data_IF_288537899076
#
_entry.id   IF_288537899076
#
_cell.length_a   1.000
_cell.length_b   1.000
_cell.length_c   1.000
_cell.angle_alpha   90.00
_cell.angle_beta   90.00
_cell.angle_gamma   90.00
#
_symmetry.space_group_name_H-M   'P 1'
#
loop_
_entity.id
_entity.type
_entity.pdbx_description
1 polymer ?
#
# COMPACT_ATOMS: atom_id res chain seq x y z
N UNK A 1 0.16 13.50 0.70
CA UNK A 1 -1.27 12.92 1.06
C UNK A 1 -2.14 13.21 0.32
N UNK A 2 -2.99 12.28 0.04
CA UNK A 2 -3.74 12.38 -1.26
C UNK A 2 -5.09 12.20 -0.56
N UNK A 3 -5.82 13.13 -0.55
CA UNK A 3 -7.44 12.97 0.42
C UNK A 3 -8.34 12.71 -1.06
N UNK A 4 -9.55 12.18 -0.87
CA UNK A 4 -10.49 11.30 -2.10
C UNK A 4 -10.20 12.33 -3.09
N UNK A 5 -10.36 13.84 -3.09
CA UNK A 5 -10.33 14.70 -4.40
C UNK A 5 -8.79 14.53 -4.84
N UNK A 6 -7.84 14.37 -4.10
CA UNK A 6 -6.58 14.13 -4.77
C UNK A 6 -6.35 13.00 -5.43
N UNK A 7 -6.95 11.77 -4.64
CA UNK A 7 -6.93 10.14 -5.45
C UNK A 7 -7.79 10.38 -6.57
N UNK A 8 -8.81 11.46 -6.80
CA UNK A 8 -9.55 10.81 -7.98
C UNK A 8 -8.81 11.79 -8.87
N UNK A 9 -8.36 12.48 -8.92
CA UNK A 9 -7.52 13.63 -10.05
C UNK A 9 -6.33 13.11 -9.99
N UNK A 10 -5.34 12.38 -9.28
CA UNK A 10 -4.58 11.46 -9.94
C UNK A 10 -4.90 9.94 -10.27
N UNK A 11 -5.60 9.43 -10.33
CA UNK A 11 -6.67 8.68 -11.47
C UNK A 11 -6.84 8.64 -12.72
N UNK A 12 -7.09 10.51 -12.61
CA UNK A 12 -7.52 11.13 -14.10
C UNK A 12 -6.49 11.05 -15.21
N UNK A 13 -5.13 11.06 -14.30
CA UNK A 13 -3.92 11.74 -14.80
C UNK A 13 -2.79 10.33 -15.02
N UNK A 14 -2.77 9.36 -14.58
CA UNK A 14 -2.64 8.47 -14.61
C UNK A 14 -2.66 7.37 -15.39
N UNK A 15 -1.34 6.69 -16.17
CA UNK A 15 -1.47 5.49 -17.04
C UNK A 15 -2.15 4.18 -16.28
N UNK A 16 -2.26 3.24 -16.56
CA UNK A 16 -2.71 2.35 -15.69
C UNK A 16 -1.64 1.12 -16.47
N UNK A 17 -0.50 0.52 -15.97
CA UNK A 17 -0.09 -0.36 -16.45
C UNK A 17 1.48 0.13 -16.51
N UNK A 18 1.92 1.49 -16.58
CA UNK A 18 2.84 2.15 -16.35
C UNK A 18 3.67 2.50 -15.64
N UNK A 19 5.29 1.55 -15.25
CA UNK A 19 6.17 1.79 -14.34
C UNK A 19 7.03 2.89 -14.35
N UNK A 20 7.10 3.88 -13.63
CA UNK A 20 7.93 4.91 -13.19
C UNK A 20 8.32 4.67 -11.99
N UNK A 21 9.62 6.23 -12.23
CA UNK A 21 10.58 6.14 -10.79
C UNK A 21 9.99 7.70 -10.18
N UNK A 22 9.82 7.59 -8.84
CA UNK A 22 8.69 9.02 -7.94
C UNK A 22 9.66 8.82 -6.83
N UNK A 23 9.71 9.90 -6.34
CA UNK A 23 10.56 10.67 -5.15
C UNK A 23 9.84 11.02 -4.07
N UNK A 24 9.52 10.10 -2.61
CA UNK A 24 8.67 10.53 -1.70
C UNK A 24 9.19 10.68 -0.37
N UNK A 25 8.81 11.60 0.31
CA UNK A 25 9.02 11.84 1.71
C UNK A 25 8.87 11.06 2.61
N UNK A 26 9.67 11.04 3.40
CA UNK A 26 9.30 9.93 4.42
C UNK A 26 8.00 10.49 5.37
N UNK A 27 7.26 9.45 5.18
CA UNK A 27 5.96 9.02 5.77
C UNK A 27 5.83 8.25 7.51
N UNK A 28 4.74 8.65 8.46
CA UNK A 28 4.48 8.38 9.18
C UNK A 28 3.65 6.65 9.01
N UNK A 29 3.55 5.74 9.44
CA UNK A 29 2.14 5.27 9.10
C UNK A 29 1.99 4.11 10.79
N UNK A 30 0.73 4.49 10.85
CA UNK A 30 -0.09 3.52 11.96
C UNK A 30 -0.21 2.22 11.21
N UNK A 31 0.08 1.19 12.11
CA UNK A 31 -0.34 -0.49 11.36
C UNK A 31 -1.07 -0.93 12.00
N UNK A 32 -1.63 -2.24 11.93
CA UNK A 32 -2.05 -3.53 12.30
C UNK A 32 -1.18 -4.52 11.26
N UNK A 33 -1.22 -5.64 12.11
CA UNK A 33 -0.85 -7.05 11.73
C UNK A 33 -1.95 -7.58 10.90
N UNK A 34 -1.46 -7.66 9.25
CA UNK A 34 -2.17 -8.73 8.69
C UNK A 34 -2.00 -10.09 9.33
N UNK A 35 -3.70 -10.48 8.93
CA UNK A 35 -3.29 -12.13 9.66
C UNK A 35 -2.37 -12.60 8.92
N UNK A 36 -2.30 -14.20 9.30
CA UNK A 36 -1.57 -15.10 8.30
C UNK A 36 -2.37 -16.18 8.12
N UNK A 37 -2.51 -15.53 7.08
CA UNK A 37 -4.35 -16.69 6.04
C UNK A 37 -3.81 -18.09 6.23
N UNK A 38 -2.47 -18.41 6.07
CA UNK A 38 -2.11 -19.42 5.46
C UNK A 38 -2.49 -20.65 6.22
N UNK A 39 -1.95 -20.07 7.89
CA UNK A 39 -2.24 -20.83 9.05
C UNK A 39 -2.48 -20.61 10.10
N UNK A 40 -3.22 -19.41 10.43
CA UNK A 40 -4.74 -19.10 11.09
C UNK A 40 -5.85 -19.19 10.70
N UNK A 41 -6.62 -20.05 12.19
CA UNK A 41 -8.18 -19.90 11.56
C UNK A 41 -8.60 -18.86 11.56
N UNK A 42 -8.61 -18.43 10.18
CA UNK A 42 -8.81 -16.63 10.08
C UNK A 42 -10.19 -16.45 10.93
N UNK A 43 -10.36 -16.02 11.60
CA UNK A 43 -11.95 -14.85 12.24
C UNK A 43 -11.50 -13.83 11.38
N UNK A 44 -12.17 -13.65 10.36
CA UNK A 44 -12.66 -12.16 9.79
C UNK A 44 -13.26 -11.13 10.15
N UNK A 45 -14.39 -11.53 11.05
CA UNK A 45 -14.68 -10.34 12.52
C UNK A 45 -13.79 -10.11 13.41
N UNK A 46 -12.52 -10.67 13.67
CA UNK A 46 -11.23 -10.06 14.62
C UNK A 46 -10.82 -9.01 13.98
N UNK A 47 -10.24 -9.79 12.44
CA UNK A 47 -9.86 -8.79 11.42
C UNK A 47 -9.78 -7.52 11.08
N UNK A 48 -11.31 -7.71 10.89
CA UNK A 48 -12.00 -6.19 10.34
C UNK A 48 -12.61 -5.63 11.83
N UNK A 49 -12.55 -5.87 13.08
CA UNK A 49 -12.64 -5.27 14.21
C UNK A 49 -11.11 -4.20 14.16
N UNK A 50 -9.96 -4.97 14.05
CA UNK A 50 -8.63 -4.27 14.00
C UNK A 50 -8.84 -3.11 13.25
N UNK A 51 -9.14 -3.69 11.94
CA UNK A 51 -8.47 -2.70 10.63
C UNK A 51 -9.60 -1.51 11.23
N UNK A 52 -10.64 -1.40 11.37
CA UNK A 52 -11.42 -0.26 12.02
C UNK A 52 -11.24 0.46 13.01
N UNK A 53 -10.92 -0.03 14.24
CA UNK A 53 -9.83 0.43 15.22
C UNK A 53 -8.60 1.59 14.53
N UNK A 54 -7.94 0.86 13.64
CA UNK A 54 -6.92 1.40 13.00
C UNK A 54 -7.48 3.05 12.04
N UNK A 55 -8.60 2.66 11.58
CA UNK A 55 -8.96 3.61 10.54
C UNK A 55 -9.62 4.56 11.39
N UNK A 56 -10.57 4.41 12.93
CA UNK A 56 -11.01 5.16 13.48
C UNK A 56 -10.13 5.72 14.24
N UNK A 57 -9.02 5.37 14.91
CA UNK A 57 -8.26 6.15 15.99
C UNK A 57 -7.20 6.82 14.88
N UNK A 58 -6.79 6.36 13.45
CA UNK A 58 -5.80 7.10 12.45
C UNK A 58 -6.59 8.60 12.24
N UNK A 59 -7.72 8.50 12.18
CA UNK A 59 -8.46 9.95 11.46
C UNK A 59 -8.91 10.85 12.76
N UNK A 60 -8.99 10.02 13.85
CA UNK A 60 -9.41 11.32 14.95
C UNK A 60 -8.09 11.88 15.76
N UNK A 61 -6.71 11.19 15.23
CA UNK A 61 -5.11 11.70 14.96
C UNK A 61 -4.80 12.25 13.41
N UNK A 62 -5.77 12.84 13.25
CA UNK A 62 -5.36 13.74 11.66
C UNK A 62 -4.81 13.23 10.47
N UNK A 63 -5.30 11.52 10.61
CA UNK A 63 -4.70 10.75 9.14
C UNK A 63 -5.85 11.35 7.81
N UNK A 64 -5.40 11.75 6.69
CA UNK A 64 -6.28 12.14 5.92
C UNK A 64 -6.98 10.56 4.45
N UNK A 65 -6.24 9.28 5.21
CA UNK A 65 -6.86 8.40 4.77
C UNK A 65 -8.37 8.02 5.48
N UNK A 66 -8.95 7.58 4.20
CA UNK A 66 -10.27 7.26 4.22
C UNK A 66 -10.29 5.60 4.56
N UNK A 67 -9.33 4.57 3.31
CA UNK A 67 -9.23 3.08 3.78
C UNK A 67 -7.78 2.98 4.46
N UNK A 68 -7.59 2.04 5.01
CA UNK A 68 -5.94 1.20 4.80
C UNK A 68 -5.36 1.34 3.31
N UNK A 69 -4.22 1.40 3.56
CA UNK A 69 -3.44 0.66 2.44
C UNK A 69 -2.57 -0.60 3.18
N UNK A 70 -1.78 -1.27 1.96
CA UNK A 70 -1.11 -2.76 2.60
C UNK A 70 0.28 -2.46 2.00
N UNK A 71 0.92 -2.90 3.50
CA UNK A 71 2.67 -3.13 3.29
C UNK A 71 2.71 -4.94 3.04
N UNK A 72 3.54 -4.86 2.10
CA UNK A 72 4.80 -6.18 1.63
C UNK A 72 5.73 -5.83 2.69
N UNK A 73 6.22 -6.47 3.34
CA UNK A 73 7.85 -6.29 3.88
C UNK A 73 8.70 -6.46 2.78
N UNK A 74 10.01 -6.24 2.78
CA UNK A 74 10.92 -6.23 1.98
C UNK A 74 10.83 -8.04 1.80
N UNK A 75 11.25 -8.48 3.43
CA UNK A 75 11.80 -10.16 3.28
C UNK A 75 10.60 -10.96 3.08
N UNK A 76 9.32 -10.41 2.99
CA UNK A 76 8.32 -11.25 2.27
C UNK A 76 8.74 -11.16 0.33
N UNK A 77 8.70 -10.04 -0.09
CA UNK A 77 8.63 -9.72 -1.18
C UNK A 77 10.39 -10.47 -1.71
N UNK A 78 11.01 -10.87 -1.26
CA UNK A 78 12.41 -11.15 -1.28
C UNK A 78 12.47 -12.95 -1.35
N UNK A 79 11.41 -13.67 -0.63
CA UNK A 79 11.18 -14.60 -0.58
C UNK A 79 10.03 -15.08 -1.48
N UNK A 80 9.29 -13.85 -2.41
CA UNK A 80 8.43 -14.60 -3.67
C UNK A 80 6.88 -14.60 -2.49
N UNK A 81 6.86 -13.77 -1.62
CA UNK A 81 5.69 -13.80 -0.82
C UNK A 81 4.64 -12.34 -1.65
N UNK A 82 3.70 -12.79 -1.59
CA UNK A 82 3.33 -10.86 -2.06
C UNK A 82 2.01 -10.97 -1.17
N UNK A 83 1.89 -11.45 0.01
CA UNK A 83 0.71 -11.59 0.85
C UNK A 83 0.99 -10.51 1.59
N UNK A 84 0.08 -9.71 2.06
CA UNK A 84 0.14 -7.86 2.81
C UNK A 84 0.85 -8.91 4.32
N UNK A 85 1.40 -8.17 4.72
CA UNK A 85 2.45 -8.03 5.86
C UNK A 85 1.56 -7.61 7.04
N UNK A 86 1.14 -5.86 6.57
CA UNK A 86 0.54 -4.60 7.84
C UNK A 86 -0.18 -4.02 6.62
N UNK A 87 -1.97 -3.75 7.31
CA UNK A 87 -2.21 -2.59 7.53
C UNK A 87 -2.66 -1.28 7.99
N UNK A 88 -1.99 -0.28 6.85
CA UNK A 88 -1.69 1.16 7.65
C UNK A 88 -2.03 2.18 6.96
N UNK A 89 -2.54 3.31 8.04
CA UNK A 89 -2.86 4.55 7.74
C UNK A 89 -1.68 5.77 8.05
N UNK A 90 -1.58 6.53 6.97
CA UNK A 90 -1.05 7.55 6.89
C UNK A 90 -0.80 8.55 8.58
N UNK A 91 -0.23 9.10 8.87
CA UNK A 91 -0.40 10.03 10.01
C UNK A 91 0.29 11.02 10.27
N UNK A 92 0.30 12.38 10.82
CA UNK A 92 1.16 12.82 11.18
C UNK A 92 2.41 12.90 11.68
N UNK A 93 3.66 13.56 11.86
CA UNK A 93 4.79 12.85 12.61
C UNK A 93 4.59 13.34 14.00
N UNK A 94 4.95 12.33 14.71
CA UNK A 94 4.89 12.89 16.12
C UNK A 94 3.53 12.04 16.68
N UNK A 95 2.63 11.60 16.04
CA UNK A 95 1.86 10.46 16.71
C UNK A 95 2.21 9.84 17.42
N UNK A 96 1.44 9.57 18.32
CA UNK A 96 1.70 9.03 19.50
C UNK A 96 0.16 7.74 19.82
N UNK A 97 0.35 6.63 20.72
CA UNK A 97 -0.78 5.86 20.74
C UNK A 97 -0.90 4.53 20.45
N UNK A 98 -0.42 4.64 19.58
CA UNK A 98 0.03 3.56 18.16
C UNK A 98 0.87 2.60 17.98
N UNK A 99 0.76 1.20 17.19
CA UNK A 99 1.59 1.12 16.53
C UNK A 99 1.95 1.56 15.19
N UNK A 100 3.75 2.23 15.13
CA UNK A 100 4.19 2.74 13.99
C UNK A 100 5.13 2.12 13.41
N UNK A 101 5.11 2.87 11.85
CA UNK A 101 6.17 2.35 11.28
C UNK A 101 6.50 3.67 10.37
N UNK A 102 8.03 3.50 10.14
CA UNK A 102 8.30 4.73 8.81
C UNK A 102 8.41 4.54 7.89
N UNK A 103 7.79 4.78 6.68
CA UNK A 103 8.04 4.98 5.23
C UNK A 103 9.03 5.67 5.10
N UNK A 104 10.32 5.19 4.56
CA UNK A 104 11.32 6.09 4.28
C UNK A 104 11.30 6.91 2.92
N UNK A 105 11.95 8.29 3.25
CA UNK A 105 12.26 8.62 1.88
C UNK A 105 12.52 8.68 1.26
N UNK A 106 12.78 8.83 0.01
CA UNK A 106 13.30 7.98 -0.81
C UNK A 106 12.78 7.94 -2.27
N UNK A 107 13.89 6.85 -3.44
CA UNK A 107 12.97 6.85 -4.75
C UNK A 107 12.38 5.60 -4.62
N UNK A 108 11.01 5.59 -5.37
CA UNK A 108 10.41 4.08 -5.35
C UNK A 108 10.24 3.95 -6.84
N UNK A 109 9.95 2.90 -7.12
CA UNK A 109 9.42 2.16 -8.58
C UNK A 109 7.77 2.23 -7.92
N UNK A 110 6.92 2.91 -9.26
CA UNK A 110 5.79 2.94 -8.61
C UNK A 110 4.74 2.75 -10.03
N UNK A 111 3.87 1.61 -9.97
CA UNK A 111 2.77 0.88 -10.87
C UNK A 111 1.87 1.29 -10.64
N UNK A 112 0.85 1.69 -11.49
CA UNK A 112 -0.61 2.02 -11.13
C UNK A 112 -1.51 0.94 -12.15
N UNK A 113 -1.99 -0.03 -11.14
CA UNK A 113 -2.61 -1.46 -11.73
C UNK A 113 -4.16 -0.81 -11.22
N UNK A 114 -4.88 -1.42 -13.17
CA UNK A 114 -6.32 -1.35 -13.12
C UNK A 114 -6.27 -2.78 -12.73
N UNK A 115 -7.69 -2.80 -12.16
CA UNK A 115 -7.96 -4.53 -12.06
C UNK A 115 -8.55 -4.56 -10.83
N UNK A 116 -9.45 -5.91 -11.17
CA UNK A 116 -10.20 -6.84 -8.99
C UNK A 116 -8.55 -6.54 -8.42
N UNK A 117 -8.49 -7.23 -7.10
CA UNK A 117 -8.43 -7.37 -6.03
C UNK A 117 -7.41 -8.49 -6.47
N UNK A 118 -8.26 -9.91 -7.00
CA UNK A 118 -7.64 -11.35 -7.38
C UNK A 118 -6.30 -10.78 -8.64
N UNK A 119 -6.12 -9.35 -9.32
CA UNK A 119 -5.22 -9.62 -10.31
C UNK A 119 -3.97 -8.51 -9.24
N UNK A 120 -4.43 -8.49 -8.16
CA UNK A 120 -3.01 -7.72 -7.49
C UNK A 120 -1.52 -7.84 -7.33
N UNK A 121 -1.27 -9.32 -6.89
CA UNK A 121 -0.09 -10.31 -6.76
C UNK A 121 0.31 -10.01 -7.93
N UNK A 122 0.09 -10.46 -9.00
CA UNK A 122 0.56 -10.11 -10.37
C UNK A 122 1.25 -8.49 -10.74
N UNK A 123 0.31 -8.37 -10.07
CA UNK A 123 0.79 -6.78 -9.94
C UNK A 123 2.22 -6.53 -9.31
N UNK A 124 2.00 -6.96 -8.21
CA UNK A 124 3.01 -6.73 -6.91
C UNK A 124 3.90 -7.59 -7.57
N UNK A 125 4.11 -9.23 -8.05
CA UNK A 125 4.92 -9.57 -8.98
C UNK A 125 5.94 -8.98 -10.31
N UNK A 126 4.58 -8.37 -10.66
CA UNK A 126 5.34 -7.30 -12.17
C UNK A 126 6.28 -6.33 -11.28
N UNK A 127 6.07 -5.67 -10.55
CA UNK A 127 6.70 -4.37 -10.20
C UNK A 127 8.16 -4.85 -9.60
N UNK A 128 8.05 -5.60 -8.81
CA UNK A 128 9.34 -6.58 -8.34
C UNK A 128 10.22 -7.02 -9.34
N UNK A 129 10.16 -7.83 -10.37
CA UNK A 129 10.49 -8.40 -11.37
C UNK A 129 10.94 -7.17 -12.24
N UNK A 130 10.35 -5.92 -12.73
CA UNK A 130 11.03 -5.09 -13.08
C UNK A 130 12.04 -4.32 -12.27
N UNK A 131 11.93 -4.08 -11.25
CA UNK A 131 12.97 -3.42 -10.32
C UNK A 131 14.52 -4.02 -10.92
N UNK A 132 13.90 -5.31 -10.34
CA UNK A 132 15.27 -6.60 -10.93
C UNK A 132 15.67 -5.87 -11.94
N UNK A 133 14.87 -6.49 -13.29
CA UNK A 133 15.38 -6.21 -14.21
C UNK A 133 15.97 -4.88 -14.91
N UNK A 134 15.63 -3.84 -14.26
CA UNK A 134 16.22 -2.58 -14.55
C UNK A 134 17.94 -2.53 -14.01
N UNK A 135 17.99 -3.26 -13.12
CA UNK A 135 19.21 -3.14 -12.11
C UNK A 135 19.21 -2.22 -10.74
N UNK A 136 18.07 -2.55 -10.24
CA UNK A 136 17.92 -1.92 -8.92
C UNK A 136 17.73 -2.76 -8.01
N UNK A 137 18.42 -2.63 -6.95
CA UNK A 137 17.82 -3.34 -5.48
C UNK A 137 16.55 -3.15 -4.95
N UNK A 138 16.16 -3.67 -4.33
CA UNK A 138 14.93 -3.20 -3.43
C UNK A 138 15.61 -2.86 -2.20
N UNK A 139 15.22 -1.67 -1.72
CA UNK A 139 15.42 -1.19 -0.35
C UNK A 139 14.71 -0.87 0.46
N UNK A 140 13.44 -1.63 0.34
CA UNK A 140 12.38 -1.72 1.31
C UNK A 140 11.11 -2.17 1.41
N UNK A 141 10.18 -1.86 1.93
CA UNK A 141 8.73 -2.31 1.38
C UNK A 141 8.23 -2.04 0.23
N UNK A 142 7.30 -2.38 -0.05
CA UNK A 142 6.28 -2.68 -0.89
C UNK A 142 4.94 -1.86 -0.37
N UNK A 143 4.28 -0.77 -0.67
CA UNK A 143 3.45 0.05 0.19
C UNK A 143 2.06 0.16 -1.38
N UNK A 144 0.66 -0.27 -1.06
CA UNK A 144 0.12 -0.15 -1.58
C UNK A 144 -0.96 0.61 -1.39
N UNK A 145 -1.68 1.53 -2.02
CA UNK A 145 -2.78 2.72 -1.92
C UNK A 145 -3.89 2.48 -2.82
N UNK A 146 -5.31 2.06 -2.37
CA UNK A 146 -6.28 2.46 -3.20
C UNK A 146 -6.83 3.41 -3.48
N UNK A 147 -6.54 3.85 -4.83
CA UNK A 147 -7.17 5.25 -5.38
C UNK A 147 -8.40 4.93 -5.85
N UNK A 148 -8.82 3.97 -6.77
CA UNK A 148 -10.11 3.94 -6.66
C UNK A 148 -10.94 2.02 -6.10
N UNK A 149 -11.54 2.53 -5.36
CA UNK A 149 -12.20 0.79 -4.46
C UNK A 149 -13.44 0.44 -4.87
N UNK A 150 -13.99 -0.52 -4.22
CA UNK A 150 -15.26 -0.47 -4.54
C UNK A 150 -16.01 0.29 -3.88
N UNK A 151 -15.97 1.30 -2.61
CA UNK A 151 -16.53 2.05 -2.18
C UNK A 151 -16.95 3.06 -3.70
N UNK A 152 -15.90 3.42 -4.34
CA UNK A 152 -15.96 4.36 -5.35
C UNK A 152 -16.61 4.10 -6.99
N UNK A 153 -16.63 2.23 -7.14
CA UNK A 153 -16.98 1.84 -7.90
C UNK A 153 -17.63 0.54 -7.50
N UNK A 154 -18.98 0.11 -8.65
CA UNK A 154 -19.32 -1.30 -8.46
C UNK A 154 -18.55 -1.98 -9.63
N UNK A 155 -17.55 -1.67 -10.37
CA UNK A 155 -16.97 -3.06 -11.05
C UNK A 155 -15.59 -2.72 -10.27
N UNK A 156 -15.02 -4.04 -10.62
CA UNK A 156 -14.04 -4.76 -10.52
C UNK A 156 -12.82 -4.39 -11.13
N UNK A 157 -12.95 -3.91 -12.51
CA UNK A 157 -12.26 -3.88 -13.37
C UNK A 157 -11.53 -2.57 -13.28
N UNK A 158 -12.43 -1.69 -13.18
CA UNK A 158 -11.93 0.17 -12.58
C UNK A 158 -10.97 0.00 -11.71
N UNK A 159 -11.01 -0.60 -10.40
CA UNK A 159 -10.12 -0.96 -9.47
C UNK A 159 -8.73 0.20 -9.62
N UNK A 160 -8.69 1.09 -9.03
CA UNK A 160 -7.25 1.90 -9.53
C UNK A 160 -6.04 1.68 -8.44
N UNK A 161 -5.08 0.46 -7.97
CA UNK A 161 -4.27 0.73 -7.19
C UNK A 161 -2.76 1.65 -7.16
N UNK A 162 -1.97 1.86 -6.41
CA UNK A 162 -0.86 2.41 -6.36
C UNK A 162 0.03 1.10 -5.61
N UNK A 163 1.19 0.95 -6.55
CA UNK A 163 1.83 0.18 -5.28
C UNK A 163 3.20 1.02 -5.63
N UNK A 164 3.86 0.91 -5.15
CA UNK A 164 5.19 1.86 -4.55
C UNK A 164 6.24 0.90 -3.79
N UNK A 165 7.09 0.63 -4.81
CA UNK A 165 8.68 -0.16 -3.83
C UNK A 165 9.60 0.35 -3.79
N UNK A 166 10.19 0.52 -2.79
CA UNK A 166 11.44 1.13 -2.69
C UNK A 166 12.50 0.99 -3.03
N UNK A 167 13.52 1.11 -3.67
CA UNK A 167 14.58 0.61 -4.34
C UNK A 167 15.67 1.81 -4.10
N UNK A 168 16.99 1.28 -4.50
CA UNK A 168 18.09 2.31 -4.83
C UNK A 168 18.46 2.10 -5.86
N UNK A 169 19.01 2.83 -6.69
CA UNK A 169 19.46 3.15 -8.20
C UNK A 169 20.72 3.10 -7.50
N UNK A 170 21.34 2.87 -8.62
CA UNK A 170 22.77 2.91 -8.85
C UNK A 170 23.32 3.61 -8.64
#
# INVERSE_FOLDING_TARGET
LHNAKDKMALAQTVRPGEIRLETFPEAHCAVVEAPDFAHAKFEEAVYLLHVRQLITWARENGSPSQAPGDIICRESLERGDFMEDYYYCLVPPGTTGWPLRVRPAGTYAVLYHQGSYASEYGACRRLRDWVLEQGYAIDGDLYEEDLVNDIASEDPQSYLLKLSLKIQTP
#
